data_IF_286625395541
#
_entry.id   IF_286625395541
#
_cell.length_a   1.000
_cell.length_b   1.000
_cell.length_c   1.000
_cell.angle_alpha   90.00
_cell.angle_beta   90.00
_cell.angle_gamma   90.00
#
_symmetry.space_group_name_H-M   'P 1'
#
loop_
_entity.id
_entity.type
_entity.pdbx_description
1 polymer ?
#
# COMPACT_ATOMS: atom_id res chain seq x y z
N UNK A 1 -21.10 -11.87 16.55
CA UNK A 1 -20.10 -11.28 16.05
C UNK A 1 -19.39 -11.06 15.05
N UNK A 2 -19.92 -11.84 14.30
CA UNK A 2 -19.58 -11.55 12.48
C UNK A 2 -19.78 -10.43 12.21
N UNK A 3 -20.93 -9.80 12.09
CA UNK A 3 -21.24 -8.55 11.85
C UNK A 3 -21.03 -7.54 12.95
N UNK A 4 -20.30 -7.81 13.93
CA UNK A 4 -19.63 -6.38 14.74
C UNK A 4 -18.48 -6.19 13.89
N UNK A 5 -17.63 -7.40 14.09
CA UNK A 5 -15.98 -7.37 13.27
C UNK A 5 -16.18 -6.55 11.87
N UNK A 6 -17.21 -6.95 11.05
CA UNK A 6 -17.31 -6.61 9.43
C UNK A 6 -17.50 -4.84 9.88
N UNK A 7 -18.84 -4.24 10.86
CA UNK A 7 -18.71 -2.98 10.93
C UNK A 7 -17.74 -2.06 11.69
N UNK A 8 -16.95 -2.97 12.52
CA UNK A 8 -15.87 -2.27 12.69
C UNK A 8 -14.84 -1.96 12.05
N UNK A 9 -14.27 -3.03 10.59
CA UNK A 9 -13.56 -2.97 9.87
C UNK A 9 -14.37 -1.79 8.74
N UNK A 10 -15.46 -1.97 8.69
CA UNK A 10 -15.96 -1.01 7.41
C UNK A 10 -15.86 0.48 8.59
N UNK A 11 -16.08 1.05 8.99
CA UNK A 11 -16.27 1.80 10.20
C UNK A 11 -14.59 2.14 10.31
N UNK A 12 -13.93 1.39 10.03
CA UNK A 12 -12.41 1.67 10.26
C UNK A 12 -12.09 2.77 8.74
N UNK A 13 -12.31 1.77 7.82
CA UNK A 13 -11.90 2.33 6.28
C UNK A 13 -12.79 3.43 5.57
N UNK A 14 -14.12 3.63 6.61
CA UNK A 14 -14.48 4.72 6.75
C UNK A 14 -13.94 6.21 6.77
N UNK A 15 -13.12 5.79 8.21
CA UNK A 15 -12.61 7.13 8.85
C UNK A 15 -10.72 7.13 8.25
N UNK A 16 -10.28 6.21 7.66
CA UNK A 16 -9.60 6.21 7.18
C UNK A 16 -9.07 6.20 5.74
N UNK A 17 -10.36 6.46 4.88
CA UNK A 17 -10.30 6.66 3.55
C UNK A 17 -9.65 8.11 3.27
N UNK A 18 -9.33 7.91 2.17
CA UNK A 18 -8.59 9.66 1.34
C UNK A 18 -9.52 10.78 1.46
N UNK A 19 -10.59 10.33 1.11
CA UNK A 19 -12.07 11.38 1.79
C UNK A 19 -12.21 12.41 2.37
N UNK A 20 -11.91 11.14 4.03
CA UNK A 20 -12.10 11.20 5.23
C UNK A 20 -10.54 12.32 6.04
N UNK A 21 -9.45 11.50 5.22
CA UNK A 21 -8.40 12.13 6.24
C UNK A 21 -7.87 13.16 5.18
N UNK A 22 -8.36 13.53 3.80
CA UNK A 22 -7.15 14.92 4.03
C UNK A 22 -8.37 16.07 4.23
N UNK A 23 -9.29 16.17 4.39
CA UNK A 23 -10.51 17.43 5.49
C UNK A 23 -9.23 17.46 6.32
N UNK A 24 -9.04 16.63 7.10
CA UNK A 24 -8.37 17.02 8.76
C UNK A 24 -6.64 17.12 8.54
N UNK A 25 -6.31 17.09 7.67
CA UNK A 25 -5.13 17.21 7.32
C UNK A 25 -4.84 18.58 6.54
N UNK A 26 -5.41 18.70 5.11
CA UNK A 26 -5.44 19.97 4.51
C UNK A 26 -6.45 20.64 4.49
N UNK A 27 -5.98 22.47 4.66
CA UNK A 27 -7.05 23.38 4.63
C UNK A 27 -6.69 24.28 3.80
N UNK A 28 -7.91 24.48 3.40
CA UNK A 28 -7.57 25.99 2.01
C UNK A 28 -8.55 26.89 2.89
N UNK A 29 -8.14 28.15 3.10
CA UNK A 29 -8.44 29.58 3.65
C UNK A 29 -8.97 30.31 2.53
N UNK A 30 -9.55 31.08 1.97
CA UNK A 30 -9.77 31.94 0.93
C UNK A 30 -9.34 32.89 0.74
N UNK A 31 -9.60 33.29 2.11
CA UNK A 31 -9.18 34.87 2.48
C UNK A 31 -8.40 35.48 2.72
N UNK A 32 -7.49 34.70 3.47
CA UNK A 32 -6.33 34.32 3.87
C UNK A 32 -5.30 33.82 2.74
N UNK A 33 -5.57 33.38 2.11
CA UNK A 33 -4.90 33.00 0.49
C UNK A 33 -3.35 31.73 1.05
N UNK A 34 -4.44 31.32 2.34
CA UNK A 34 -3.16 30.48 2.90
C UNK A 34 -3.57 29.12 2.83
N UNK A 35 -2.91 27.38 2.16
CA UNK A 35 -2.92 26.37 2.16
C UNK A 35 -2.54 25.67 3.47
N UNK A 36 -2.67 25.36 4.47
CA UNK A 36 -2.64 24.31 5.64
C UNK A 36 -1.92 23.13 4.94
N UNK A 37 -1.20 22.50 5.47
CA UNK A 37 -1.25 20.91 5.11
C UNK A 37 -0.52 20.52 6.97
N UNK A 38 -1.16 19.92 7.68
CA UNK A 38 -0.55 19.65 8.94
C UNK A 38 -0.68 20.77 9.77
N UNK A 39 1.05 20.85 10.30
CA UNK A 39 1.41 21.86 11.06
C UNK A 39 1.87 23.13 10.27
N UNK A 40 1.87 23.11 8.85
CA UNK A 40 2.58 23.96 7.91
C UNK A 40 1.47 24.35 7.48
N UNK A 41 1.97 25.73 7.26
CA UNK A 41 0.78 26.75 6.38
C UNK A 41 2.05 27.69 5.24
N UNK A 42 1.34 27.30 4.18
CA UNK A 42 1.85 28.08 2.55
C UNK A 42 0.74 29.46 2.17
N UNK A 43 1.49 30.47 2.26
CA UNK A 43 0.99 31.36 1.93
C UNK A 43 0.91 31.24 0.01
N UNK A 44 -0.32 31.52 -0.48
CA UNK A 44 0.03 31.39 -2.10
C UNK A 44 -0.27 33.18 -2.51
N UNK A 45 0.29 33.41 -3.68
CA UNK A 45 -0.05 34.27 -4.38
C UNK A 45 -1.69 34.47 -5.06
N UNK A 46 -1.98 35.49 -5.75
CA UNK A 46 -3.25 35.50 -6.59
C UNK A 46 -2.78 34.52 -7.80
N UNK A 47 -2.00 34.94 -8.36
CA UNK A 47 -1.59 34.26 -9.90
C UNK A 47 -0.71 33.48 -10.02
N UNK A 48 -0.53 32.93 -8.55
CA UNK A 48 0.45 31.40 -8.64
C UNK A 48 -0.04 30.51 -8.74
N UNK A 49 0.14 29.52 -10.28
CA UNK A 49 -0.93 28.72 -10.23
C UNK A 49 -1.02 27.08 -9.42
N UNK A 50 -1.84 26.40 -8.84
CA UNK A 50 -2.02 25.29 -8.36
C UNK A 50 -1.97 23.83 -9.11
N UNK A 51 -1.40 23.33 -9.14
CA UNK A 51 -1.60 21.68 -10.28
C UNK A 51 -1.71 20.69 -9.06
N UNK A 52 -2.03 19.93 -9.61
CA UNK A 52 -2.40 18.36 -8.93
C UNK A 52 -1.37 17.20 -9.93
N UNK A 53 -0.33 16.43 -9.04
CA UNK A 53 -0.06 15.15 -9.81
C UNK A 53 0.05 14.52 -8.97
N UNK A 54 -0.85 13.10 -9.30
CA UNK A 54 -0.81 12.01 -8.76
C UNK A 54 -0.16 10.46 -9.36
N UNK A 55 -0.10 9.43 -7.97
CA UNK A 55 -0.34 7.81 -8.64
C UNK A 55 -0.17 6.89 -7.66
N UNK A 56 -1.16 5.81 -7.76
CA UNK A 56 -1.07 5.32 -6.93
C UNK A 56 -2.48 4.58 -6.64
N UNK A 57 -2.87 3.63 -6.26
CA UNK A 57 -4.24 2.83 -5.71
C UNK A 57 -5.23 3.59 -5.36
N UNK A 58 -4.79 4.39 -4.44
CA UNK A 58 -5.92 5.83 -3.78
C UNK A 58 -5.33 7.32 -4.58
N UNK A 59 -4.67 6.92 -5.27
CA UNK A 59 -4.52 8.68 -5.67
C UNK A 59 -5.73 9.13 -6.67
N UNK A 60 -6.57 9.04 -7.24
CA UNK A 60 -7.84 9.62 -7.33
C UNK A 60 -8.53 9.90 -6.44
N UNK A 61 -8.64 8.64 -5.46
CA UNK A 61 -9.52 9.40 -3.81
C UNK A 61 -8.69 10.56 -3.48
N UNK A 62 -7.84 10.32 -3.40
CA UNK A 62 -7.30 11.62 -2.56
C UNK A 62 -7.49 12.78 -3.43
N UNK A 63 -6.95 12.55 -4.89
CA UNK A 63 -7.13 13.91 -5.97
C UNK A 63 -8.49 14.86 -5.79
N UNK A 64 -9.32 13.78 -5.65
CA UNK A 64 -11.13 14.22 -5.38
C UNK A 64 -11.21 15.14 -4.07
N UNK A 65 -10.35 14.16 -2.90
CA UNK A 65 -11.12 15.06 -1.79
C UNK A 65 -10.12 16.46 -1.94
N UNK A 66 -9.00 16.23 -2.54
CA UNK A 66 -8.13 18.03 -2.87
C UNK A 66 -8.87 19.11 -3.70
N UNK A 67 -9.73 18.17 -4.40
CA UNK A 67 -10.42 18.88 -5.28
C UNK A 67 -11.88 19.70 -4.79
N UNK A 68 -11.95 19.17 -3.86
CA UNK A 68 -13.24 19.63 -2.86
C UNK A 68 -12.79 20.73 -2.02
N UNK A 69 -11.20 20.84 -1.23
CA UNK A 69 -10.96 21.47 -0.96
C UNK A 69 -10.35 23.20 -1.73
N UNK A 70 -9.82 22.88 -2.81
CA UNK A 70 -9.43 23.98 -3.66
C UNK A 70 -10.04 24.25 -4.61
N UNK A 71 -11.08 23.20 -4.76
CA UNK A 71 -11.78 23.87 -6.34
C UNK A 71 -11.24 24.56 -7.40
N UNK A 72 -11.59 25.69 -7.49
CA UNK A 72 -11.34 26.31 -8.77
C UNK A 72 -9.66 26.78 -8.32
N UNK A 73 -9.16 26.58 -7.52
CA UNK A 73 -7.43 26.90 -7.01
C UNK A 73 -6.99 25.97 -7.87
N UNK A 74 -7.10 25.00 -8.58
CA UNK A 74 -7.00 23.61 -8.87
C UNK A 74 -6.25 24.55 -10.48
N UNK A 75 -5.74 24.37 -11.23
CA UNK A 75 -4.92 25.11 -12.62
C UNK A 75 -5.64 23.58 -13.59
N UNK A 76 -4.88 22.45 -13.34
CA UNK A 76 -4.91 21.36 -14.04
C UNK A 76 -4.31 20.61 -12.55
N UNK A 77 -4.63 19.28 -13.74
CA UNK A 77 -3.69 17.82 -13.07
C UNK A 77 -3.64 16.78 -13.93
N UNK A 78 -2.54 15.43 -13.61
CA UNK A 78 -2.64 14.22 -14.06
C UNK A 78 -2.27 13.33 -12.79
N UNK A 79 -3.56 12.41 -13.03
CA UNK A 79 -3.16 11.39 -11.63
C UNK A 79 -3.37 10.07 -12.90
N UNK A 80 -2.39 9.00 -12.22
CA UNK A 80 -2.26 7.51 -12.62
C UNK A 80 -3.24 6.70 -11.55
N UNK A 81 -3.71 5.43 -12.24
CA UNK A 81 -4.67 4.76 -11.04
C UNK A 81 -4.82 3.38 -11.96
N UNK A 82 -4.89 1.93 -10.86
CA UNK A 82 -5.41 1.21 -11.52
C UNK A 82 -6.55 0.97 -12.71
N UNK A 83 -7.76 1.83 -11.75
CA UNK A 83 -9.01 1.73 -12.20
C UNK A 83 -9.12 2.68 -13.58
N UNK A 84 -10.01 2.29 -14.11
CA UNK A 84 -9.97 3.65 -15.31
C UNK A 84 -11.60 4.68 -14.50
N UNK A 85 -11.23 5.69 -14.74
CA UNK A 85 -12.32 6.61 -14.57
C UNK A 85 -12.92 8.07 -15.20
N UNK A 86 -14.07 8.39 -14.90
CA UNK A 86 -14.86 9.26 -15.56
C UNK A 86 -14.03 10.40 -15.27
N UNK A 87 -13.32 11.43 -16.59
CA UNK A 87 -12.71 12.48 -16.41
C UNK A 87 -13.26 13.61 -15.43
N UNK A 88 -12.48 14.26 -14.63
CA UNK A 88 -12.99 15.31 -14.23
C UNK A 88 -12.69 16.66 -14.29
N UNK A 89 -13.37 17.79 -13.80
CA UNK A 89 -13.42 19.38 -13.93
C UNK A 89 -11.88 19.52 -13.84
N UNK A 90 -11.25 19.32 -13.09
CA UNK A 90 -9.55 19.88 -12.46
C UNK A 90 -8.84 18.78 -12.99
N UNK A 91 -8.72 17.43 -13.11
CA UNK A 91 -7.83 16.94 -13.31
C UNK A 91 -8.38 15.91 -14.16
N UNK A 92 -6.91 14.89 -14.80
CA UNK A 92 -7.42 13.52 -16.13
C UNK A 92 -6.55 12.46 -15.09
N UNK A 93 -7.19 11.16 -15.53
CA UNK A 93 -7.09 9.98 -15.17
C UNK A 93 -6.10 9.77 -16.02
N UNK A 94 -5.37 8.71 -15.70
CA UNK A 94 -4.64 7.97 -16.72
C UNK A 94 -4.30 6.22 -16.06
N UNK A 95 -4.52 5.53 -17.07
CA UNK A 95 -4.59 4.48 -16.46
C UNK A 95 -3.28 3.39 -16.64
N UNK A 96 -2.84 2.65 -15.44
CA UNK A 96 -1.55 1.64 -15.52
C UNK A 96 -2.06 0.37 -14.97
N UNK A 97 -0.80 -0.51 -14.74
CA UNK A 97 -1.16 -1.76 -14.81
C UNK A 97 -0.59 -1.74 -13.23
N UNK A 98 -1.12 -2.38 -12.10
CA UNK A 98 -0.79 -3.38 -11.20
C UNK A 98 -1.29 -4.76 -10.80
N UNK A 99 -0.60 -5.85 -10.39
CA UNK A 99 1.01 -5.51 -9.59
C UNK A 99 2.39 -5.19 -10.77
N UNK A 100 2.43 -5.49 -11.93
CA UNK A 100 3.25 -4.99 -12.81
C UNK A 100 3.18 -4.33 -13.64
N UNK A 101 4.01 -3.43 -14.51
CA UNK A 101 3.45 -2.33 -15.12
C UNK A 101 3.98 -3.30 -16.31
N UNK A 102 2.87 -2.47 -17.41
CA UNK A 102 2.39 -2.48 -18.98
C UNK A 102 2.76 -1.43 -19.69
N UNK A 103 2.37 -1.46 -20.78
CA UNK A 103 2.21 -0.35 -21.90
C UNK A 103 1.73 0.80 -21.44
N UNK A 104 0.32 0.42 -20.73
CA UNK A 104 -0.46 1.61 -20.49
C UNK A 104 0.32 2.48 -19.16
N UNK A 105 1.22 1.63 -17.81
CA UNK A 105 2.36 1.98 -17.27
C UNK A 105 3.01 3.39 -18.04
N UNK A 106 3.74 2.65 -18.72
CA UNK A 106 4.81 3.53 -19.14
C UNK A 106 3.64 4.47 -20.52
N UNK A 107 3.02 4.75 -20.90
CA UNK A 107 2.38 5.43 -21.55
C UNK A 107 1.88 6.64 -20.97
N UNK A 108 1.22 6.36 -20.01
CA UNK A 108 0.79 7.56 -18.60
C UNK A 108 1.97 7.89 -17.87
N UNK A 109 2.52 7.27 -17.86
CA UNK A 109 4.06 8.16 -17.17
C UNK A 109 5.06 9.02 -17.78
N UNK A 110 4.62 8.74 -19.25
CA UNK A 110 5.61 9.53 -20.51
C UNK A 110 4.85 10.61 -20.36
N UNK A 111 3.30 10.85 -19.93
CA UNK A 111 1.92 12.04 -21.03
C UNK A 111 2.33 12.74 -18.98
N UNK A 112 2.40 12.22 -17.89
CA UNK A 112 2.98 12.51 -16.89
C UNK A 112 4.35 13.64 -16.50
N UNK A 113 5.17 13.26 -17.02
CA UNK A 113 6.36 13.39 -17.18
C UNK A 113 6.64 14.86 -17.88
N UNK A 114 5.77 14.84 -19.23
CA UNK A 114 5.83 15.96 -19.66
C UNK A 114 5.12 17.38 -19.59
N UNK A 115 3.87 17.21 -19.02
CA UNK A 115 2.92 17.70 -17.74
C UNK A 115 4.00 18.28 -16.72
N UNK A 116 5.28 17.47 -16.39
CA UNK A 116 5.75 17.87 -15.06
C UNK A 116 6.89 19.17 -15.43
N UNK A 117 6.94 18.57 -16.79
CA UNK A 117 8.39 19.67 -17.47
C UNK A 117 7.75 20.75 -18.00
N UNK A 118 6.63 20.64 -18.32
CA UNK A 118 5.73 21.96 -18.74
C UNK A 118 5.00 22.85 -17.69
N UNK A 119 5.01 22.73 -16.37
CA UNK A 119 4.87 23.13 -15.33
C UNK A 119 5.69 25.15 -15.15
N UNK A 120 4.96 26.13 -14.82
CA UNK A 120 5.55 27.03 -14.82
C UNK A 120 5.88 27.45 -13.69
N UNK A 121 7.05 28.01 -13.67
CA UNK A 121 8.09 28.56 -12.58
C UNK A 121 7.27 29.07 -11.35
N UNK A 122 7.47 28.88 -10.04
CA UNK A 122 6.79 28.94 -9.07
C UNK A 122 5.63 28.68 -8.89
N UNK A 123 5.10 27.61 -9.92
CA UNK A 123 3.83 26.80 -9.31
C UNK A 123 3.83 25.89 -8.07
N UNK A 124 2.38 25.74 -7.34
CA UNK A 124 2.33 24.60 -6.38
C UNK A 124 1.93 23.64 -7.25
N UNK A 125 2.61 22.81 -6.53
CA UNK A 125 2.29 21.54 -6.88
C UNK A 125 1.96 20.27 -6.05
N UNK A 126 0.62 20.15 -5.96
CA UNK A 126 0.38 18.51 -5.05
C UNK A 126 0.76 17.89 -5.57
N UNK A 127 1.48 16.50 -4.75
CA UNK A 127 2.07 15.21 -5.50
C UNK A 127 1.41 14.40 -4.35
N UNK A 128 -0.10 13.69 -4.92
CA UNK A 128 -0.45 12.52 -4.35
C UNK A 128 0.16 11.25 -4.42
N UNK A 129 0.21 10.44 -3.31
CA UNK A 129 1.59 8.91 -3.94
C UNK A 129 0.31 8.00 -2.96
N UNK A 130 0.46 6.94 -3.17
CA UNK A 130 0.16 6.18 -2.69
C UNK A 130 0.31 4.51 -2.73
N UNK A 131 0.23 3.65 -2.16
CA UNK A 131 0.33 2.18 -2.40
C UNK A 131 0.26 1.74 -4.07
N UNK A 132 1.07 0.87 -4.38
CA UNK A 132 1.07 0.40 -5.74
C UNK A 132 2.02 1.90 -7.05
N UNK A 133 2.24 2.48 -6.49
CA UNK A 133 2.97 3.68 -7.63
C UNK A 133 4.00 2.79 -7.82
N UNK A 134 5.15 1.92 -7.72
CA UNK A 134 5.91 1.32 -8.30
C UNK A 134 6.05 0.86 -9.96
N UNK A 135 4.66 0.15 -9.87
CA UNK A 135 4.08 -0.56 -11.42
C UNK A 135 3.05 0.48 -12.36
N UNK A 136 2.33 1.52 -11.53
CA UNK A 136 1.39 2.47 -12.01
C UNK A 136 2.54 3.79 -12.79
N UNK A 137 3.29 3.98 -11.63
CA UNK A 137 4.52 4.82 -12.72
C UNK A 137 5.67 4.16 -13.01
N UNK A 138 6.08 4.40 -13.76
CA UNK A 138 7.25 3.13 -14.57
C UNK A 138 7.64 3.85 -15.76
N UNK A 139 8.99 4.17 -15.88
CA UNK A 139 9.60 4.27 -17.26
C UNK A 139 10.93 4.20 -16.75
N UNK A 140 11.07 2.56 -17.68
CA UNK A 140 12.59 1.91 -17.56
C UNK A 140 13.74 3.07 -18.05
N UNK A 141 14.64 2.60 -17.46
CA UNK A 141 15.87 3.70 -17.74
C UNK A 141 16.98 2.91 -18.77
N UNK A 142 17.45 3.43 -19.54
CA UNK A 142 18.20 3.06 -20.85
C UNK A 142 18.04 3.07 -21.82
N UNK A 143 18.29 1.51 -22.50
CA UNK A 143 17.79 0.88 -23.40
C UNK A 143 16.78 -0.03 -23.57
N UNK A 144 16.17 0.10 -21.70
CA UNK A 144 15.47 -1.36 -21.28
C UNK A 144 13.56 -1.27 -21.59
N UNK A 145 13.26 -2.62 -22.04
CA UNK A 145 12.04 -2.24 -22.51
C UNK A 145 10.49 -2.21 -21.39
N UNK A 146 9.91 -2.28 -21.26
CA UNK A 146 8.33 -2.04 -20.28
C UNK A 146 8.57 -3.51 -19.60
N UNK A 147 8.44 -4.56 -20.53
CA UNK A 147 8.35 -5.68 -20.61
C UNK A 147 9.51 -6.57 -19.81
N UNK A 148 10.92 -5.78 -20.12
CA UNK A 148 11.50 -6.19 -19.38
C UNK A 148 11.70 -6.04 -17.86
N UNK A 149 11.32 -4.53 -17.87
CA UNK A 149 11.01 -3.92 -16.37
C UNK A 149 9.91 -5.20 -15.64
N UNK A 150 8.84 -5.54 -16.62
CA UNK A 150 7.93 -6.58 -15.70
C UNK A 150 8.66 -7.52 -15.69
N UNK A 151 9.61 -8.14 -16.05
CA UNK A 151 10.33 -9.65 -16.05
C UNK A 151 11.07 -9.53 -14.91
N UNK A 152 11.86 -8.33 -14.58
CA UNK A 152 12.54 -7.84 -13.09
C UNK A 152 11.90 -7.96 -12.24
N UNK A 153 10.77 -7.28 -12.35
CA UNK A 153 9.87 -6.96 -10.96
C UNK A 153 9.40 -8.42 -10.79
N UNK A 154 8.76 -9.57 -11.64
CA UNK A 154 8.32 -10.61 -11.86
C UNK A 154 9.14 -11.48 -10.56
N UNK A 155 10.68 -11.50 -11.54
CA UNK A 155 11.77 -12.02 -10.68
C UNK A 155 11.74 -11.72 -9.36
N UNK A 156 11.80 -10.65 -8.96
CA UNK A 156 12.06 -9.88 -7.29
C UNK A 156 10.54 -10.20 -7.02
N UNK A 157 9.68 -9.54 -7.17
CA UNK A 157 8.35 -10.75 -6.41
C UNK A 157 8.53 -12.07 -5.94
N UNK A 158 9.25 -12.78 -6.44
CA UNK A 158 8.84 -14.01 -6.86
C UNK A 158 9.89 -14.54 -5.50
N UNK A 159 11.12 -14.12 -5.33
CA UNK A 159 12.65 -14.34 -4.81
C UNK A 159 12.60 -14.43 -3.43
N UNK A 160 11.73 -13.50 -2.89
CA UNK A 160 11.10 -13.56 -1.72
C UNK A 160 12.28 -12.26 -0.94
N UNK A 161 12.78 -11.53 -1.72
CA UNK A 161 13.41 -10.36 -1.35
C UNK A 161 12.34 -9.37 -0.84
N UNK A 162 13.18 -8.61 0.16
CA UNK A 162 12.24 -7.77 1.16
C UNK A 162 11.86 -6.86 0.16
N UNK A 163 10.94 -5.54 0.45
CA UNK A 163 10.41 -4.67 0.17
C UNK A 163 12.07 -3.39 -0.32
N UNK A 164 12.71 -3.50 1.18
CA UNK A 164 14.09 -2.62 0.29
C UNK A 164 14.83 -3.39 -0.72
N UNK A 165 15.26 -4.54 -0.65
CA UNK A 165 15.93 -5.18 -1.07
C UNK A 165 15.56 -5.15 -2.65
N UNK A 166 14.08 -5.10 -2.94
CA UNK A 166 13.65 -4.93 -4.21
C UNK A 166 13.83 -3.79 -4.49
N UNK A 167 12.87 -2.68 -3.53
CA UNK A 167 13.16 -1.00 -3.95
C UNK A 167 14.54 -0.57 -4.69
N UNK A 168 15.75 -1.09 -4.21
CA UNK A 168 17.26 -1.05 -4.27
C UNK A 168 17.39 -1.12 -5.13
N UNK A 169 16.88 -2.51 -5.95
CA UNK A 169 17.21 -2.90 -7.77
C UNK A 169 16.13 -2.02 -8.74
N UNK A 170 14.43 -1.64 -8.13
CA UNK A 170 13.88 -1.00 -8.97
C UNK A 170 14.02 0.36 -9.45
N UNK A 171 14.96 0.85 -8.57
CA UNK A 171 15.62 2.42 -8.38
C UNK A 171 16.76 2.42 -9.30
N UNK A 172 17.50 1.65 -10.01
CA UNK A 172 18.68 1.46 -10.86
C UNK A 172 17.91 1.39 -12.77
N UNK A 173 17.13 0.71 -12.25
CA UNK A 173 16.19 0.45 -13.79
C UNK A 173 15.45 1.32 -14.19
N UNK A 174 15.41 2.36 -13.35
CA UNK A 174 14.04 3.79 -13.61
C UNK A 174 14.21 5.09 -13.79
N UNK A 175 13.47 5.83 -14.47
CA UNK A 175 13.92 7.12 -14.56
C UNK A 175 12.95 7.90 -13.74
N UNK A 176 12.07 7.54 -13.22
CA UNK A 176 11.23 8.27 -12.26
C UNK A 176 11.35 7.74 -10.55
N UNK A 177 11.84 6.75 -10.42
CA UNK A 177 11.92 6.56 -8.77
C UNK A 177 13.30 7.15 -8.52
N UNK A 178 13.17 6.93 -6.98
CA UNK A 178 14.21 7.73 -6.31
C UNK A 178 14.90 9.41 -6.40
N UNK A 179 13.84 10.10 -5.98
CA UNK A 179 13.81 11.62 -6.51
C UNK A 179 13.85 12.13 -7.73
N UNK A 180 13.85 11.06 -8.61
CA UNK A 180 14.20 11.40 -10.00
C UNK A 180 13.50 12.35 -10.65
N UNK A 181 12.00 12.12 -10.14
CA UNK A 181 11.29 13.41 -10.66
C UNK A 181 11.49 14.91 -10.01
N UNK A 182 11.83 15.25 -9.23
CA UNK A 182 12.61 16.32 -8.40
C UNK A 182 13.32 17.38 -9.44
N UNK A 183 14.11 16.86 -10.19
CA UNK A 183 14.68 17.56 -11.63
C UNK A 183 13.84 18.50 -12.00
N UNK A 184 12.63 18.12 -12.07
CA UNK A 184 11.06 18.81 -13.39
C UNK A 184 10.81 19.68 -12.45
N UNK A 185 10.79 19.65 -10.76
CA UNK A 185 9.57 20.26 -9.97
C UNK A 185 10.76 21.10 -9.24
N UNK A 186 11.88 21.20 -9.05
CA UNK A 186 12.96 22.08 -8.32
C UNK A 186 12.90 23.76 -8.43
N UNK A 187 11.74 23.78 -9.83
CA UNK A 187 11.46 25.43 -9.99
C UNK A 187 9.88 25.57 -9.12
N UNK A 188 9.51 24.58 -8.49
CA UNK A 188 7.88 24.94 -8.10
C UNK A 188 8.23 24.71 -6.59
N UNK A 189 7.01 25.18 -6.46
CA UNK A 189 6.78 24.43 -4.20
C UNK A 189 6.20 22.68 -4.43
N UNK A 190 6.43 22.03 -3.75
CA UNK A 190 6.29 20.79 -4.31
C UNK A 190 5.79 20.19 -3.02
N UNK A 191 4.68 19.93 -2.99
CA UNK A 191 3.93 19.72 -1.44
C UNK A 191 3.41 17.65 -2.04
N UNK A 192 4.30 16.74 -1.08
CA UNK A 192 3.81 15.38 -1.22
C UNK A 192 2.80 15.22 -0.28
N UNK A 193 1.66 14.51 -0.53
CA UNK A 193 -0.12 13.75 0.63
C UNK A 193 0.53 12.54 0.56
N UNK A 194 1.38 11.47 1.31
CA UNK A 194 1.63 10.67 1.27
C UNK A 194 0.67 9.30 2.07
N UNK A 195 0.06 8.48 1.48
CA UNK A 195 -0.57 7.19 2.22
C UNK A 195 0.54 6.28 2.00
N UNK A 196 1.16 6.03 3.25
CA UNK A 196 1.82 5.01 4.06
C UNK A 196 1.63 3.25 3.76
N UNK A 197 2.10 2.74 2.80
CA UNK A 197 1.70 1.40 2.82
C UNK A 197 2.94 0.07 3.33
N UNK A 198 3.93 0.84 3.61
CA UNK A 198 5.19 0.31 4.14
C UNK A 198 5.27 0.22 5.78
N UNK A 199 5.85 -0.46 6.65
CA UNK A 199 5.89 -0.88 8.02
C UNK A 199 6.22 -0.16 8.66
N UNK A 200 6.99 0.79 8.13
CA UNK A 200 8.28 1.99 9.23
C UNK A 200 7.67 3.30 8.47
N UNK A 201 7.05 3.60 7.63
CA UNK A 201 6.44 4.49 7.29
C UNK A 201 8.00 5.46 6.58
N UNK A 202 8.49 4.73 6.29
CA UNK A 202 10.00 5.40 5.56
C UNK A 202 9.86 6.04 4.63
N UNK A 203 9.24 7.56 4.45
CA UNK A 203 8.79 8.24 3.24
C UNK A 203 9.99 8.06 1.94
N UNK A 204 11.11 7.89 2.39
CA UNK A 204 12.07 7.11 1.10
C UNK A 204 11.81 6.21 0.26
N UNK A 205 10.69 5.54 0.93
CA UNK A 205 10.37 3.88 0.41
C UNK A 205 9.06 3.70 -0.17
N UNK A 206 7.98 5.08 0.18
CA UNK A 206 6.63 4.70 -0.47
C UNK A 206 6.80 5.23 -2.15
N UNK A 207 6.01 4.20 -2.47
CA UNK A 207 6.26 4.33 -3.90
C UNK A 207 7.57 4.02 -4.95
N UNK A 208 8.47 3.38 -3.81
CA UNK A 208 9.75 3.51 -4.53
C UNK A 208 10.38 5.25 -4.78
N UNK A 209 9.85 5.68 -3.46
CA UNK A 209 10.43 7.51 -3.51
C UNK A 209 10.69 8.02 -5.06
N UNK A 210 9.58 8.57 -5.43
CA UNK A 210 9.60 9.03 -6.55
C UNK A 210 10.05 10.84 -6.94
N UNK A 211 9.45 11.34 -5.53
CA UNK A 211 9.42 12.64 -5.10
C UNK A 211 10.64 12.74 -3.96
N UNK A 212 11.28 11.87 -3.68
CA UNK A 212 12.15 12.03 -2.49
C UNK A 212 13.61 11.13 -2.59
N UNK A 213 14.43 12.74 -2.31
CA UNK A 213 15.78 12.47 -2.64
C UNK A 213 16.54 11.72 -1.46
N UNK A 214 17.24 10.52 -2.74
CA UNK A 214 17.99 9.25 -2.43
C UNK A 214 18.99 9.23 -3.23
N UNK A 215 20.31 7.99 -2.46
CA UNK A 215 21.29 7.41 -3.03
C UNK A 215 20.76 6.58 -4.34
N UNK A 216 20.63 6.08 -5.37
CA UNK A 216 20.98 4.96 -6.19
C UNK A 216 22.27 4.11 -6.13
N UNK A 217 22.06 2.87 -5.85
CA UNK A 217 23.33 2.49 -5.73
C UNK A 217 23.20 1.30 -6.66
N UNK A 218 23.64 1.18 -7.98
CA UNK A 218 23.89 -0.20 -8.48
C UNK A 218 24.69 -1.02 -7.71
N UNK A 219 25.99 -1.14 -7.49
CA UNK A 219 26.58 -1.85 -6.86
C UNK A 219 25.34 -2.52 -5.52
N UNK A 220 24.99 -1.85 -4.77
CA UNK A 220 23.79 -2.50 -3.76
C UNK A 220 22.56 -3.54 -4.67
N UNK A 221 22.21 -2.81 -5.94
CA UNK A 221 20.99 -3.97 -6.20
C UNK A 221 21.99 -5.01 -7.24
N UNK A 222 23.26 -5.15 -7.62
CA UNK A 222 23.98 -6.38 -7.69
C UNK A 222 24.42 -7.21 -7.14
N UNK A 223 24.65 -6.69 -5.77
CA UNK A 223 24.56 -7.30 -4.33
C UNK A 223 23.37 -8.47 -3.90
N UNK A 224 22.22 -7.64 -4.00
CA UNK A 224 20.49 -7.95 -4.09
C UNK A 224 20.43 -8.74 -5.08
N UNK A 225 20.60 -8.66 -6.55
CA UNK A 225 20.23 -9.79 -7.41
C UNK A 225 21.25 -11.25 -7.72
N UNK A 226 22.62 -10.90 -6.80
CA UNK A 226 23.37 -11.87 -6.54
C UNK A 226 23.15 -12.78 -5.30
N UNK A 227 22.13 -12.10 -4.56
CA UNK A 227 21.90 -12.72 -2.98
C UNK A 227 21.16 -13.65 -3.34
N UNK A 228 19.90 -13.04 -4.21
CA UNK A 228 18.78 -13.95 -4.94
C UNK A 228 19.18 -15.24 -5.80
N UNK A 229 20.56 -15.19 -6.82
CA UNK A 229 20.46 -16.19 -7.74
C UNK A 229 19.84 -15.33 -8.89
N UNK A 230 19.47 -14.24 -8.63
CA UNK A 230 18.72 -12.94 -10.12
C UNK A 230 19.97 -12.87 -10.89
N UNK A 231 20.94 -12.77 -10.66
CA UNK A 231 21.54 -11.63 -11.82
C UNK A 231 21.46 -12.35 -13.21
N UNK A 232 21.71 -13.35 -13.08
CA UNK A 232 21.69 -14.03 -14.34
C UNK A 232 20.54 -14.62 -15.11
N UNK A 233 19.16 -14.54 -14.14
CA UNK A 233 18.31 -14.33 -15.24
C UNK A 233 17.37 -13.23 -15.48
N UNK A 234 18.00 -11.99 -15.16
CA UNK A 234 17.50 -10.97 -15.38
C UNK A 234 17.94 -10.66 -17.57
N UNK A 235 17.34 -9.86 -18.06
CA UNK A 235 17.67 -8.99 -19.57
C UNK A 235 19.41 -9.07 -19.43
N UNK A 236 19.40 -9.10 -20.96
CA UNK A 236 21.00 -8.73 -21.26
C UNK A 236 20.93 -7.27 -20.99
N UNK A 237 20.52 -6.27 -21.98
CA UNK A 237 20.20 -4.78 -21.24
C UNK A 237 20.13 -4.76 -19.95
N UNK A 238 19.21 -4.72 -18.61
CA UNK A 238 19.38 -5.04 -17.86
C UNK A 238 21.10 -5.26 -16.90
N UNK A 239 21.66 -6.13 -17.12
CA UNK A 239 22.98 -6.82 -16.91
C UNK A 239 24.06 -5.70 -17.75
N UNK A 240 24.02 -5.08 -18.71
CA UNK A 240 24.71 -4.62 -19.48
C UNK A 240 24.60 -3.01 -18.82
N UNK A 241 23.27 -2.47 -18.63
CA UNK A 241 23.02 -1.47 -17.60
C UNK A 241 23.54 -1.18 -16.29
N UNK A 242 23.29 -2.50 -15.50
CA UNK A 242 23.65 -2.29 -13.84
C UNK A 242 25.77 -2.32 -14.27
N UNK A 243 26.29 -2.97 -15.27
CA UNK A 243 27.55 -2.64 -15.28
C UNK A 243 27.98 -1.35 -15.66
N UNK A 244 27.64 -0.54 -16.21
CA UNK A 244 27.91 0.58 -17.17
C UNK A 244 27.53 1.35 -15.43
N UNK A 245 26.78 1.71 -14.89
CA UNK A 245 26.30 2.04 -13.90
C UNK A 245 27.18 1.70 -12.64
N UNK A 246 27.39 0.68 -12.76
CA UNK A 246 28.30 0.58 -11.51
C UNK A 246 29.96 0.92 -11.74
N UNK A 247 30.20 0.79 -12.71
CA UNK A 247 31.54 1.09 -13.67
C UNK A 247 31.51 2.70 -13.26
N UNK A 248 30.47 3.77 -13.67
CA UNK A 248 30.33 4.98 -13.03
C UNK A 248 30.84 5.39 -11.64
N UNK A 249 29.97 4.47 -10.77
CA UNK A 249 29.78 5.10 -9.34
C UNK A 249 31.48 4.41 -8.90
N UNK A 250 32.49 3.66 -9.51
CA UNK A 250 33.26 3.27 -8.96
C UNK A 250 34.54 4.22 -9.48
N UNK A 251 34.40 4.95 -10.79
CA UNK A 251 35.14 5.76 -11.72
C UNK A 251 34.98 7.16 -10.76
N UNK A 252 33.88 7.78 -10.94
CA UNK A 252 33.58 9.13 -10.11
C UNK A 252 33.10 9.11 -8.93
N UNK A 253 33.57 7.93 -7.81
CA UNK A 253 33.38 7.94 -6.71
C UNK A 253 31.95 8.87 -6.39
N UNK A 254 30.94 8.74 -7.30
CA UNK A 254 29.75 9.20 -7.37
C UNK A 254 28.64 8.74 -7.73
N UNK A 255 27.75 8.34 -6.40
CA UNK A 255 26.20 7.34 -6.71
C UNK A 255 25.70 8.48 -7.29
N UNK A 256 24.45 7.82 -8.29
CA UNK A 256 23.49 8.88 -8.84
C UNK A 256 22.73 9.06 -7.17
N UNK A 257 22.58 10.51 -7.02
CA UNK A 257 21.73 11.09 -6.15
C UNK A 257 21.33 12.24 -6.74
N UNK A 258 20.11 11.86 -6.20
CA UNK A 258 18.97 13.04 -6.35
C UNK A 258 19.27 14.24 -5.65
N UNK A 259 19.39 15.38 -5.51
CA UNK A 259 19.17 16.48 -4.95
C UNK A 259 17.67 16.82 -4.30
N UNK A 260 17.40 17.32 -2.93
CA UNK A 260 16.10 18.14 -2.42
C UNK A 260 16.52 19.53 -2.83
N UNK A 261 15.34 19.83 -2.73
CA UNK A 261 15.41 21.70 -2.67
C UNK A 261 14.37 22.00 -1.86
N UNK A 262 14.79 23.59 -1.23
CA UNK A 262 13.80 24.05 -0.14
C UNK A 262 12.81 24.05 0.01
N UNK A 263 12.05 23.97 -1.34
CA UNK A 263 10.60 24.41 -1.06
C UNK A 263 9.58 23.01 -1.23
N UNK A 264 10.44 21.40 -1.19
CA UNK A 264 9.88 20.75 -1.32
C UNK A 264 9.37 20.02 0.10
N UNK A 265 8.20 19.57 0.40
CA UNK A 265 8.08 19.21 1.35
C UNK A 265 7.00 17.95 1.63
N UNK A 266 7.22 16.73 2.44
CA UNK A 266 6.50 15.40 2.25
C UNK A 266 5.62 15.46 3.93
N UNK A 267 4.16 15.15 3.42
CA UNK A 267 3.80 14.72 4.88
C UNK A 267 3.16 12.85 4.20
N UNK A 268 3.22 12.56 5.73
CA UNK A 268 2.58 11.37 5.51
C UNK A 268 0.93 11.84 6.65
N UNK A 269 -0.13 11.35 5.73
CA UNK A 269 -1.55 11.90 5.81
C UNK A 269 -2.07 10.57 6.31
N UNK A 270 -1.73 9.62 5.72
CA UNK A 270 -2.30 7.83 6.37
C UNK A 270 -1.36 6.90 6.37
N UNK A 271 -1.40 6.25 7.21
CA UNK A 271 -0.55 4.96 7.28
C UNK A 271 -1.02 3.84 7.96
N UNK A 272 -0.51 2.34 8.18
CA UNK A 272 -1.53 1.36 8.70
C UNK A 272 -1.36 1.55 9.76
N UNK A 273 -0.49 2.12 10.75
CA UNK A 273 -0.58 2.14 12.23
C UNK A 273 -1.76 3.07 12.68
N UNK A 274 -1.79 4.20 12.07
CA UNK A 274 -2.91 5.19 12.40
C UNK A 274 -4.63 4.65 11.95
N UNK A 275 -4.12 3.76 11.44
CA UNK A 275 -5.48 2.58 10.53
C UNK A 275 -5.30 1.99 11.74
N UNK A 276 -4.71 0.91 12.58
CA UNK A 276 -5.06 0.17 13.64
C UNK A 276 -5.60 0.93 15.13
N UNK A 277 -4.99 2.54 15.50
CA UNK A 277 -5.45 3.21 16.18
C UNK A 277 -6.45 3.28 16.17
N UNK A 278 -7.28 3.72 14.85
CA UNK A 278 -8.31 4.39 14.46
C UNK A 278 -9.68 2.86 15.11
N UNK A 279 -8.88 1.92 14.71
CA UNK A 279 -9.94 0.63 14.67
C UNK A 279 -10.10 0.53 16.27
N UNK A 280 -8.66 0.50 16.88
CA UNK A 280 -9.15 0.44 18.21
C UNK A 280 -9.72 1.47 19.26
N UNK A 281 -9.98 2.86 18.48
CA UNK A 281 -10.35 3.80 18.77
C UNK A 281 -12.17 3.49 19.38
N UNK A 282 -12.43 3.39 17.83
CA UNK A 282 -13.69 2.53 17.15
C UNK A 282 -14.43 1.60 18.43
N UNK A 283 -13.53 0.42 18.75
CA UNK A 283 -13.95 -0.70 19.21
C UNK A 283 -14.13 -0.29 20.82
N UNK A 284 -12.99 0.59 21.42
CA UNK A 284 -12.91 0.88 22.46
C UNK A 284 -14.19 1.51 22.79
N UNK A 285 -14.62 2.50 22.00
CA UNK A 285 -15.61 3.31 22.67
C UNK A 285 -17.43 2.42 22.62
N UNK A 286 -17.51 1.14 21.82
CA UNK A 286 -18.33 0.16 22.24
C UNK A 286 -18.04 -0.87 23.61
N UNK A 287 -17.19 -0.47 24.18
CA UNK A 287 -16.87 -0.91 25.58
C UNK A 287 -15.90 -2.24 25.79
N UNK A 288 -14.98 -2.34 25.08
CA UNK A 288 -14.19 -3.58 24.71
C UNK A 288 -12.90 -3.33 25.25
N UNK A 289 -11.77 -4.19 26.49
CA UNK A 289 -10.76 -3.64 26.55
C UNK A 289 -9.83 -4.59 25.48
N UNK A 290 -9.54 -3.28 24.70
CA UNK A 290 -8.74 -3.03 23.76
C UNK A 290 -7.33 -3.24 23.75
N UNK A 291 -6.87 -4.51 23.06
CA UNK A 291 -4.91 -4.52 22.77
C UNK A 291 -4.78 -4.30 21.51
N UNK A 292 -3.66 -2.96 21.05
CA UNK A 292 -3.47 -3.13 19.77
C UNK A 292 -2.01 -3.33 19.86
N UNK A 293 -1.37 -4.01 18.67
CA UNK A 293 -0.22 -4.03 18.41
C UNK A 293 0.32 -2.92 18.60
N UNK A 294 1.69 -2.90 18.67
CA UNK A 294 2.70 -1.45 18.45
C UNK A 294 3.54 -1.47 17.44
N UNK A 295 3.49 -2.27 16.30
CA UNK A 295 4.28 -2.35 15.06
C UNK A 295 3.24 -3.63 14.12
N UNK A 296 3.46 -3.05 12.74
CA UNK A 296 2.91 -3.89 11.87
C UNK A 296 3.66 -5.27 11.30
N UNK A 297 2.93 -6.29 11.32
CA UNK A 297 3.73 -7.41 11.34
C UNK A 297 4.41 -7.32 9.42
N UNK A 298 5.44 -8.19 9.94
CA UNK A 298 5.99 -8.56 8.50
C UNK A 298 7.14 -9.53 8.53
N UNK A 299 6.24 -11.20 7.84
CA UNK A 299 6.88 -12.09 7.88
C UNK A 299 5.88 -13.05 7.67
N UNK A 300 6.47 -15.03 7.81
CA UNK A 300 5.53 -15.54 7.52
C UNK A 300 4.44 -15.36 7.99
N UNK A 301 3.17 -16.55 7.07
CA UNK A 301 1.59 -16.44 7.72
C UNK A 301 1.57 -17.16 9.27
N UNK A 302 2.48 -18.59 9.60
CA UNK A 302 2.40 -19.50 10.26
C UNK A 302 3.19 -19.05 11.34
N UNK A 303 4.11 -17.65 11.78
CA UNK A 303 4.38 -16.98 13.07
C UNK A 303 3.27 -15.48 13.06
N UNK A 304 2.83 -15.41 12.57
CA UNK A 304 1.67 -14.46 12.58
C UNK A 304 0.77 -15.13 13.42
N UNK A 305 0.00 -16.27 12.43
CA UNK A 305 -1.06 -17.32 13.15
C UNK A 305 -0.37 -17.57 14.85
N UNK A 306 1.10 -17.69 14.97
CA UNK A 306 1.08 -18.14 15.92
C UNK A 306 0.86 -17.25 17.36
N UNK A 307 1.26 -16.26 16.91
CA UNK A 307 1.60 -14.61 17.64
C UNK A 307 0.34 -14.65 18.22
N UNK A 308 -0.74 -14.27 16.96
CA UNK A 308 -2.55 -13.74 17.17
C UNK A 308 -3.03 -14.77 18.12
N UNK A 309 -2.35 -16.26 18.42
CA UNK A 309 -3.29 -17.14 18.75
C UNK A 309 -2.79 -17.17 20.21
N UNK A 310 -1.43 -16.93 20.51
CA UNK A 310 -0.90 -16.91 21.88
C UNK A 310 -1.58 -15.91 22.33
N UNK A 311 -2.09 -13.98 22.07
CA UNK A 311 -2.51 -13.58 22.88
C UNK A 311 -3.70 -13.40 22.80
N UNK A 312 -4.61 -14.07 21.92
CA UNK A 312 -5.91 -14.49 21.65
C UNK A 312 -6.48 -15.49 23.07
N UNK A 313 -5.37 -16.42 23.49
CA UNK A 313 -5.49 -17.52 24.40
C UNK A 313 -5.09 -16.55 25.55
N UNK A 314 -3.89 -15.75 25.72
CA UNK A 314 -4.01 -14.94 27.14
C UNK A 314 -5.21 -13.73 27.70
N UNK A 315 -5.90 -13.13 26.86
CA UNK A 315 -6.85 -12.26 26.42
C UNK A 315 -7.75 -13.35 27.06
N UNK A 316 -8.34 -14.53 26.11
CA UNK A 316 -9.54 -15.52 26.76
C UNK A 316 -9.40 -15.88 28.07
N UNK A 317 -7.99 -16.31 28.81
CA UNK A 317 -8.00 -17.19 30.17
C UNK A 317 -8.31 -15.14 31.30
N UNK A 318 -8.37 -14.29 31.22
CA UNK A 318 -8.75 -13.20 31.81
C UNK A 318 -10.09 -12.84 32.14
N UNK A 319 -10.85 -12.15 32.98
CA UNK A 319 -11.42 -11.79 33.35
C UNK A 319 -12.05 -10.91 32.96
N UNK A 320 -11.20 -9.94 32.30
CA UNK A 320 -11.72 -8.46 31.62
C UNK A 320 -11.92 -8.48 30.20
N UNK A 321 -13.33 -9.06 30.07
CA UNK A 321 -14.42 -9.24 28.46
C UNK A 321 -15.59 -8.53 28.51
N UNK A 322 -15.94 -8.30 27.35
CA UNK A 322 -15.59 -8.14 26.46
C UNK A 322 -13.81 -7.51 25.96
N UNK A 323 -13.03 -8.54 25.25
CA UNK A 323 -12.19 -7.90 25.19
C UNK A 323 -11.75 -7.73 23.44
N UNK A 324 -10.39 -7.21 23.07
CA UNK A 324 -10.64 -7.34 20.94
C UNK A 324 -8.95 -7.44 21.19
N UNK A 325 -8.38 -7.80 20.42
CA UNK A 325 -7.14 -7.99 19.37
C UNK A 325 -7.16 -7.29 18.43
N UNK A 326 -6.38 -6.03 18.04
CA UNK A 326 -6.01 -5.56 16.79
C UNK A 326 -4.56 -5.98 16.45
N UNK A 327 -4.48 -6.47 15.54
CA UNK A 327 -3.64 -6.63 14.43
C UNK A 327 -3.41 -6.08 13.40
N UNK A 328 -2.03 -5.90 12.58
CA UNK A 328 -2.20 -4.90 11.41
C UNK A 328 -0.79 -5.44 10.35
N UNK A 329 -0.60 -5.31 9.52
CA UNK A 329 0.76 -5.63 8.55
C UNK A 329 0.06 -6.58 7.32
N UNK A 330 1.20 -7.34 6.79
CA UNK A 330 1.38 -8.03 5.64
C UNK A 330 2.22 -9.19 5.76
N UNK A 331 1.46 -10.07 6.08
CA UNK A 331 1.92 -11.22 5.91
C UNK A 331 2.30 -11.93 4.74
N UNK A 332 3.43 -12.70 4.64
CA UNK A 332 3.55 -13.64 3.33
C UNK A 332 3.29 -15.58 3.48
N UNK A 333 2.43 -15.87 2.29
CA UNK A 333 2.20 -17.04 2.50
C UNK A 333 3.25 -17.75 1.19
N UNK A 334 3.44 -19.02 1.34
CA UNK A 334 3.81 -19.77 0.78
C UNK A 334 3.24 -20.66 -0.10
N UNK A 335 2.69 -20.18 -1.71
CA UNK A 335 2.40 -20.58 -2.07
C UNK A 335 2.67 -22.34 -2.93
N UNK A 336 2.63 -23.30 -2.45
CA UNK A 336 2.71 -24.73 -2.52
C UNK A 336 1.52 -25.57 -3.03
N UNK A 337 0.47 -25.37 -3.07
CA UNK A 337 -1.03 -25.92 -4.32
C UNK A 337 -1.23 -25.45 -4.86
N UNK A 338 -2.32 -25.64 -6.32
CA UNK A 338 -2.71 -24.96 -6.76
C UNK A 338 -4.39 -24.34 -6.97
N UNK A 339 -4.52 -24.23 -5.37
CA UNK A 339 -5.81 -23.82 -5.11
C UNK A 339 -5.81 -22.11 -5.53
N UNK A 340 -7.22 -21.38 -5.25
CA UNK A 340 -7.13 -20.02 -4.74
C UNK A 340 -7.78 -19.44 -3.58
N UNK A 341 -6.95 -18.66 -3.38
CA UNK A 341 -6.90 -17.95 -1.86
C UNK A 341 -6.23 -16.60 -2.37
N UNK A 342 -5.74 -16.17 -0.95
CA UNK A 342 -5.02 -14.68 -0.49
C UNK A 342 -4.53 -15.10 1.00
N UNK A 343 -3.62 -14.24 1.18
CA UNK A 343 -3.43 -14.59 2.71
C UNK A 343 -4.22 -14.24 3.66
N UNK A 344 -5.01 -12.99 3.84
CA UNK A 344 -5.65 -12.63 4.61
C UNK A 344 -6.97 -14.12 4.81
N UNK A 345 -7.71 -14.30 3.73
CA UNK A 345 -8.34 -16.02 3.73
C UNK A 345 -8.12 -16.83 4.74
N UNK A 346 -6.37 -17.00 4.02
CA UNK A 346 -5.39 -18.32 4.28
C UNK A 346 -5.51 -17.82 6.23
N UNK A 347 -5.04 -16.95 6.71
CA UNK A 347 -4.76 -16.51 8.22
C UNK A 347 -6.03 -16.59 8.84
N UNK A 348 -7.35 -16.36 8.21
CA UNK A 348 -8.96 -16.48 8.60
C UNK A 348 -8.93 -17.96 8.99
N UNK A 349 -8.69 -18.97 7.63
CA UNK A 349 -8.86 -20.63 8.11
C UNK A 349 -7.78 -20.75 8.81
N UNK A 350 -6.90 -20.79 9.02
CA UNK A 350 -5.70 -21.30 10.08
C UNK A 350 -6.05 -20.66 11.86
N UNK A 351 -6.62 -19.31 11.63
CA UNK A 351 -7.19 -18.82 12.95
C UNK A 351 -8.35 -19.62 13.07
N UNK A 352 -9.34 -20.02 12.37
CA UNK A 352 -10.26 -20.75 12.66
C UNK A 352 -10.10 -22.22 13.43
N UNK A 353 -9.51 -22.78 12.51
CA UNK A 353 -8.83 -24.41 13.15
C UNK A 353 -8.34 -24.10 14.81
N UNK A 354 -7.56 -23.30 15.47
CA UNK A 354 -7.21 -23.35 16.22
C UNK A 354 -8.09 -22.61 17.67
N UNK A 355 -9.44 -21.68 16.68
CA UNK A 355 -10.64 -21.08 17.74
C UNK A 355 -11.03 -22.21 17.74
N UNK A 356 -11.60 -22.94 16.78
CA UNK A 356 -12.39 -24.17 17.51
C UNK A 356 -12.39 -24.94 19.24
N UNK A 357 -10.86 -24.57 19.32
CA UNK A 357 -10.54 -25.19 20.71
C UNK A 357 -11.45 -24.54 22.16
N UNK A 358 -11.72 -23.29 21.98
CA UNK A 358 -12.24 -22.66 22.33
C UNK A 358 -13.60 -22.59 22.63
N UNK A 359 -14.52 -23.06 23.93
CA UNK A 359 -15.60 -23.06 24.16
C UNK A 359 -16.98 -21.61 24.18
N UNK A 360 -16.01 -20.56 24.63
CA UNK A 360 -16.59 -18.78 24.78
C UNK A 360 -16.93 -18.72 22.79
N UNK A 361 -17.57 -17.82 23.21
CA UNK A 361 -18.14 -16.72 21.63
C UNK A 361 -16.51 -15.87 21.26
N UNK A 362 -15.60 -16.50 20.01
CA UNK A 362 -14.71 -15.38 19.57
C UNK A 362 -14.48 -15.55 18.14
N UNK A 363 -14.39 -14.40 17.79
CA UNK A 363 -14.57 -14.18 16.28
C UNK A 363 -13.57 -13.79 16.03
N UNK A 364 -12.53 -13.97 14.56
CA UNK A 364 -11.46 -13.49 13.75
C UNK A 364 -11.94 -12.96 12.44
N UNK A 365 -11.43 -11.68 11.78
CA UNK A 365 -11.79 -10.85 11.07
C UNK A 365 -9.92 -10.72 10.39
N UNK A 366 -9.69 -10.88 9.05
CA UNK A 366 -8.38 -10.80 8.64
C UNK A 366 -8.84 -10.18 7.17
N UNK A 367 -8.87 -8.85 6.52
CA UNK A 367 -8.88 -8.34 5.15
C UNK A 367 -7.73 -7.46 5.00
N UNK A 368 -7.33 -7.53 3.74
CA UNK A 368 -7.08 -6.59 2.94
C UNK A 368 -7.74 -5.11 3.21
N UNK A 369 -6.99 -3.83 2.92
CA UNK A 369 -7.78 -2.60 3.35
C UNK A 369 -7.91 -2.39 1.80
N UNK A 370 -7.53 -2.30 0.80
CA UNK A 370 -7.67 -2.38 -0.24
C UNK A 370 -9.34 -2.97 -0.96
N UNK A 371 -9.41 -3.55 -0.55
CA UNK A 371 -10.61 -4.66 -0.63
C UNK A 371 -10.13 -6.02 -1.56
N UNK A 372 -9.35 -6.31 -1.70
CA UNK A 372 -8.46 -7.42 -2.24
C UNK A 372 -7.91 -8.39 -1.61
N UNK A 373 -7.57 -9.41 -1.90
CA UNK A 373 -6.95 -10.42 -1.13
C UNK A 373 -6.41 -11.42 -2.27
N UNK A 374 -4.94 -11.93 -2.42
CA UNK A 374 -4.92 -12.29 -3.70
C UNK A 374 -5.31 -12.52 -4.86
N UNK A 375 -5.31 -13.13 -5.43
CA UNK A 375 -5.97 -13.10 -7.07
C UNK A 375 -7.43 -13.25 -7.39
N UNK A 376 -8.44 -12.80 -6.58
CA UNK A 376 -9.83 -12.81 -5.72
C UNK A 376 -10.67 -11.73 -5.78
N UNK A 377 -11.65 -11.70 -5.97
CA UNK A 377 -12.73 -10.61 -5.71
C UNK A 377 -13.00 -10.23 -3.97
N UNK A 378 -12.74 -11.24 -2.98
CA UNK A 378 -12.47 -11.11 -1.53
C UNK A 378 -11.42 -10.63 -1.05
N UNK A 379 -11.68 -9.28 0.04
CA UNK A 379 -10.37 -8.68 1.03
C UNK A 379 -9.89 -9.78 1.87
N UNK A 380 -10.56 -10.63 2.32
CA UNK A 380 -10.41 -11.57 3.22
C UNK A 380 -11.49 -12.41 3.44
N UNK A 381 -11.43 -12.45 4.93
CA UNK A 381 -12.57 -13.56 5.99
C UNK A 381 -12.87 -12.97 6.96
N UNK A 382 -14.29 -13.40 7.43
CA UNK A 382 -14.06 -13.91 8.97
C UNK A 382 -14.77 -14.80 9.45
N UNK A 383 -14.28 -15.22 10.45
CA UNK A 383 -14.07 -16.62 10.94
C UNK A 383 -14.81 -16.72 12.62
N UNK A 384 -15.16 -17.85 13.28
CA UNK A 384 -15.77 -17.87 15.24
C UNK A 384 -15.09 -19.31 15.18
N UNK A 385 -15.27 -19.51 16.41
CA UNK A 385 -14.58 -20.98 17.40
C UNK A 385 -15.70 -21.90 16.69
N UNK A 386 -17.11 -21.60 16.00
CA UNK A 386 -17.65 -22.40 15.49
C UNK A 386 -17.82 -23.25 14.15
N UNK A 387 -16.54 -22.18 13.16
CA UNK A 387 -16.88 -21.97 11.63
C UNK A 387 -16.39 -23.54 10.99
N UNK A 388 -15.17 -24.13 12.24
CA UNK A 388 -14.54 -25.59 12.05
C UNK A 388 -15.73 -26.61 12.01
N UNK A 389 -16.38 -26.39 13.11
CA UNK A 389 -17.25 -27.54 13.27
C UNK A 389 -18.25 -26.98 12.42
N UNK A 390 -18.86 -26.51 11.96
CA UNK A 390 -20.03 -26.37 10.73
C UNK A 390 -19.50 -26.77 9.68
N UNK A 391 -18.23 -26.21 9.25
CA UNK A 391 -17.71 -26.54 7.74
C UNK A 391 -17.38 -28.34 7.74
N UNK A 392 -16.94 -28.44 8.80
CA UNK A 392 -17.04 -30.42 8.95
C UNK A 392 -18.04 -30.94 8.59
N UNK A 393 -19.50 -30.90 9.46
CA UNK A 393 -20.99 -30.87 9.22
C UNK A 393 -21.04 -31.07 7.58
N UNK A 394 -20.74 -30.22 6.78
CA UNK A 394 -21.33 -29.93 5.37
C UNK A 394 -20.14 -30.91 4.43
N UNK A 395 -19.38 -31.36 5.34
CA UNK A 395 -18.26 -32.58 4.58
C UNK A 395 -16.73 -31.60 3.98
N UNK A 396 -17.01 -30.73 4.49
CA UNK A 396 -16.11 -29.84 4.57
C UNK A 396 -13.98 -30.42 5.05
N UNK A 397 -12.94 -30.35 4.30
CA UNK A 397 -11.75 -30.77 5.33
C UNK A 397 -11.02 -29.40 5.29
N UNK A 398 -11.18 -28.45 5.85
CA UNK A 398 -10.24 -27.03 6.33
C UNK A 398 -8.61 -27.73 6.15
N UNK A 399 -8.54 -28.61 6.67
CA UNK A 399 -7.03 -28.85 6.68
C UNK A 399 -6.46 -29.10 5.15
N UNK A 400 -7.07 -29.73 4.46
CA UNK A 400 -6.97 -30.23 3.01
C UNK A 400 -6.91 -29.07 2.28
N UNK A 401 -7.80 -28.02 2.31
CA UNK A 401 -7.99 -26.44 2.06
C UNK A 401 -6.64 -25.65 2.05
N UNK A 402 -6.62 -25.95 3.89
CA UNK A 402 -5.15 -24.91 3.67
C UNK A 402 -3.93 -25.47 2.61
N UNK A 403 -3.83 -26.95 2.66
CA UNK A 403 -2.78 -27.33 1.82
C UNK A 403 -2.94 -26.88 0.58
N UNK A 404 -4.06 -26.86 -0.37
CA UNK A 404 -4.11 -26.64 -1.36
C UNK A 404 -3.62 -25.08 -1.69
N UNK A 405 -3.47 -24.19 -0.81
CA UNK A 405 -3.71 -22.75 -0.72
C UNK A 405 -5.05 -22.21 -1.44
N UNK A 406 -6.53 -23.23 -1.20
CA UNK A 406 -7.45 -23.08 -1.76
C UNK A 406 -8.35 -22.21 -0.57
N UNK A 407 -8.21 -21.41 0.00
CA UNK A 407 -8.71 -20.98 1.30
C UNK A 407 -9.85 -19.89 0.21
N UNK A 408 -9.93 -19.74 -0.84
CA UNK A 408 -11.05 -18.72 -1.27
C UNK A 408 -11.90 -19.73 -1.37
N UNK A 409 -12.25 -21.00 -2.07
CA UNK A 409 -13.24 -21.97 -2.22
C UNK A 409 -13.73 -22.58 -0.75
N UNK A 410 -13.06 -22.77 0.21
CA UNK A 410 -12.98 -22.98 1.53
C UNK A 410 -14.70 -22.15 1.78
N UNK A 411 -14.07 -20.79 1.98
CA UNK A 411 -14.89 -19.80 2.28
C UNK A 411 -16.51 -19.40 1.41
N UNK A 412 -15.88 -19.76 0.00
CA UNK A 412 -17.19 -20.13 -0.69
C UNK A 412 -18.63 -21.24 -0.40
N UNK A 413 -17.72 -22.24 0.37
CA UNK A 413 -18.70 -23.25 0.35
C UNK A 413 -19.60 -23.23 2.24
N UNK A 414 -18.41 -22.86 3.00
CA UNK A 414 -18.34 -22.55 4.60
C UNK A 414 -18.75 -20.96 4.53
N UNK A 415 -19.43 -20.34 3.69
CA UNK A 415 -19.54 -18.60 4.33
C UNK A 415 -18.12 -18.16 5.12
N UNK A 416 -17.77 -16.87 5.33
CA UNK A 416 -17.74 -15.90 5.83
C UNK A 416 -16.61 -15.43 4.80
N UNK A 417 -16.18 -14.89 3.55
CA UNK A 417 -15.58 -13.86 2.57
C UNK A 417 -16.45 -12.80 3.51
N UNK A 418 -15.23 -11.92 2.83
CA UNK A 418 -15.44 -10.55 2.98
C UNK A 418 -15.21 -9.27 1.48
N UNK A 419 -16.67 -9.70 0.52
CA UNK A 419 -16.15 -9.01 -0.14
C UNK A 419 -16.80 -7.79 -0.53
N UNK A 420 -16.07 -6.27 0.23
CA UNK A 420 -16.25 -5.14 0.00
C UNK A 420 -16.41 -4.61 -1.31
N UNK A 421 -15.65 -5.21 -2.29
CA UNK A 421 -15.07 -4.34 -3.69
C UNK A 421 -14.03 -3.44 -3.26
N UNK A 422 -13.59 -3.14 -4.24
CA UNK A 422 -12.37 -1.85 -3.97
C UNK A 422 -12.65 -0.71 -3.41
N UNK A 423 -12.25 -0.74 -2.13
CA UNK A 423 -12.16 0.14 -1.03
C UNK A 423 -12.03 1.79 -1.37
N UNK A 424 -10.76 1.82 -1.96
CA UNK A 424 -10.25 3.04 -2.31
C UNK A 424 -9.19 3.42 -1.48
N UNK A 425 -8.93 2.46 -0.22
CA UNK A 425 -7.60 2.68 0.65
C UNK A 425 -6.54 1.55 -0.09
N UNK A 426 -5.29 1.70 0.42
CA UNK A 426 -4.68 0.58 0.73
C UNK A 426 -3.25 1.02 1.98
N UNK A 427 -3.87 0.47 3.44
CA UNK A 427 -2.80 0.34 4.58
C UNK A 427 -2.49 -0.85 5.14
N UNK A 428 -2.18 -1.47 4.37
CA UNK A 428 -2.36 -3.43 4.32
C UNK A 428 -3.47 -4.03 4.82
N UNK A 429 -2.59 -5.09 5.57
CA UNK A 429 -4.00 -5.52 6.09
C UNK A 429 -4.67 -4.97 7.38
N UNK A 430 -5.47 -5.61 7.75
CA UNK A 430 -6.24 -5.45 9.12
C UNK A 430 -6.46 -6.45 9.70
N UNK A 431 -6.42 -7.20 10.75
CA UNK A 431 -6.99 -7.94 11.95
C UNK A 431 -7.63 -8.07 12.91
N UNK A 432 -8.91 -8.38 13.50
CA UNK A 432 -9.72 -7.42 14.07
C UNK A 432 -10.28 -9.15 15.19
N UNK A 433 -9.72 -9.54 16.10
CA UNK A 433 -10.27 -10.51 17.16
C UNK A 433 -11.29 -9.51 18.33
N UNK A 434 -12.22 -10.47 18.16
CA UNK A 434 -13.42 -9.73 19.16
C UNK A 434 -13.55 -11.65 19.99
N UNK A 435 -14.03 -11.12 21.62
CA UNK A 435 -13.87 -12.45 22.50
C UNK A 435 -14.60 -11.51 23.44
N UNK A 436 -15.92 -12.74 23.09
CA UNK A 436 -16.69 -12.64 24.33
C UNK A 436 -17.06 -13.51 25.19
N UNK A 437 -17.81 -13.48 26.04
CA UNK A 437 -17.92 -14.33 27.13
C UNK A 437 -18.73 -15.76 26.96
#
# INVERSE_FOLDING_TARGET
MIEKAKKYFTETLQHVSPLSVIPNEVEWKPEERTLSVQDKTFSLKDDQPVYLIGFGKASVSMAIAVEKILGDRITDGIVISPNEWNERNRFQVFKGSHPLPDYDSLSSSLELVRFMQSLPDNALVLNLVSGGTSSLFCIPAGDLEIEEINEIYSLLIGSGASIHEINTVRKVFSQVKGGQILKWLNRTTLIDLMISDITDDEISMIGSGPSVAQPISATSAFQVLKKYGLYQKIPHTARQLLAVEMDAEVIDKHYRKTEDFSRHHSFIIASATQMAQKCAEIIKADGYDVHLEKSAWSGAIEEFEHHIFTKVKQLNDQDRKPAALITFGEPTVEVTGSGLGGRNQELALRMALKLSSFENDISFLSAGTDGIDGPTDAAGAVVTNKTIKEAKKEGLDPEEYLRENDSYHFFEKAGGHLKPGPTGNNLMDLQITLIEN
#
